data_IF_302631187468
#
_entry.id   IF_302631187468
#
_cell.length_a   1.000
_cell.length_b   1.000
_cell.length_c   1.000
_cell.angle_alpha   90.00
_cell.angle_beta   90.00
_cell.angle_gamma   90.00
#
_symmetry.space_group_name_H-M   'P 1'
#
loop_
_entity.id
_entity.type
_entity.pdbx_description
1 polymer ?
#
# COMPACT_ATOMS: atom_id res chain seq x y z
N UNK A 1 -1.63 -23.47 -34.22
CA UNK A 1 -1.52 -22.79 -33.18
C UNK A 1 -0.26 -22.71 -32.23
N UNK A 2 0.75 -22.45 -31.98
CA UNK A 2 2.11 -22.30 -31.65
C UNK A 2 2.31 -22.75 -29.92
N UNK A 3 2.55 -23.91 -29.92
CA UNK A 3 2.48 -24.36 -28.53
C UNK A 3 3.00 -23.48 -26.98
N UNK A 4 2.16 -22.98 -25.97
CA UNK A 4 2.74 -22.01 -25.15
C UNK A 4 3.76 -23.07 -24.21
N UNK A 5 5.16 -22.12 -24.03
CA UNK A 5 6.37 -22.41 -22.96
C UNK A 5 5.40 -22.57 -21.88
N UNK A 6 5.99 -23.42 -20.95
CA UNK A 6 5.40 -23.66 -19.49
C UNK A 6 6.43 -22.16 -18.85
N UNK A 7 5.95 -21.34 -18.14
CA UNK A 7 6.33 -20.26 -17.41
C UNK A 7 7.04 -20.64 -16.29
N UNK A 8 8.28 -20.34 -16.29
CA UNK A 8 9.32 -20.38 -15.02
C UNK A 8 8.40 -20.50 -13.59
N UNK A 9 8.15 -21.26 -12.55
CA UNK A 9 7.41 -21.10 -11.30
C UNK A 9 7.93 -19.61 -10.27
N UNK A 10 6.74 -18.80 -9.94
CA UNK A 10 6.74 -17.75 -9.09
C UNK A 10 7.62 -18.62 -7.78
N UNK A 11 8.34 -17.19 -7.19
CA UNK A 11 8.82 -17.19 -6.25
C UNK A 11 7.58 -16.91 -5.13
N UNK A 12 6.91 -16.40 -5.16
CA UNK A 12 5.64 -15.72 -4.24
C UNK A 12 4.49 -16.91 -4.54
N UNK A 13 4.65 -18.00 -3.89
CA UNK A 13 2.80 -18.46 -4.10
C UNK A 13 1.78 -17.30 -3.60
N UNK A 14 0.53 -17.77 -4.46
CA UNK A 14 -0.38 -17.39 -3.96
C UNK A 14 -1.18 -16.62 -2.42
N UNK A 15 -1.14 -17.78 -1.46
CA UNK A 15 -0.86 -17.78 -0.34
C UNK A 15 0.14 -16.43 0.30
N UNK A 16 1.53 -16.80 -0.50
CA UNK A 16 1.99 -16.11 -0.19
C UNK A 16 2.24 -14.27 -0.35
N UNK A 17 1.66 -14.14 -1.73
CA UNK A 17 1.03 -13.13 -2.27
C UNK A 17 0.08 -11.84 -1.30
N UNK A 18 -1.18 -13.10 -0.85
CA UNK A 18 -2.40 -12.62 -0.11
C UNK A 18 -1.51 -12.21 1.30
N UNK A 19 -0.64 -12.74 1.96
CA UNK A 19 0.02 -12.28 3.15
C UNK A 19 0.56 -10.80 2.79
N UNK A 20 1.53 -11.20 1.51
CA UNK A 20 2.16 -9.40 1.69
C UNK A 20 1.15 -8.51 1.12
N UNK A 21 -0.21 -8.73 0.82
CA UNK A 21 -0.84 -7.42 0.48
C UNK A 21 -1.74 -7.10 1.88
N UNK A 22 -2.11 -8.28 2.83
CA UNK A 22 -2.46 -8.23 4.18
C UNK A 22 -1.68 -7.26 4.92
N UNK A 23 -0.06 -7.29 4.71
CA UNK A 23 1.04 -6.79 5.42
C UNK A 23 1.06 -4.83 4.94
N UNK A 24 0.92 -5.15 3.86
CA UNK A 24 1.02 -3.19 3.04
C UNK A 24 -0.56 -2.70 3.50
N UNK A 25 -2.06 -3.16 3.67
CA UNK A 25 -2.80 -2.75 4.03
C UNK A 25 -2.70 -2.44 5.27
N UNK A 26 -2.01 -3.15 6.18
CA UNK A 26 -2.29 -3.13 7.27
C UNK A 26 -1.48 -1.80 8.05
N UNK A 27 0.40 -1.75 7.09
CA UNK A 27 1.12 -0.89 6.98
C UNK A 27 1.60 -0.41 5.87
N UNK A 28 0.99 0.86 4.94
CA UNK A 28 1.16 1.04 4.24
C UNK A 28 2.80 2.36 3.75
N UNK A 29 3.17 2.45 4.83
CA UNK A 29 4.48 2.68 5.24
C UNK A 29 6.02 1.85 5.24
N UNK A 30 5.31 0.41 4.94
CA UNK A 30 6.94 -0.21 5.00
C UNK A 30 7.20 -0.43 4.09
N UNK A 31 8.70 -0.21 3.87
CA UNK A 31 9.51 -0.68 3.03
C UNK A 31 9.76 -1.96 2.41
N UNK A 32 9.82 -2.04 1.23
CA UNK A 32 9.80 -3.39 0.54
C UNK A 32 11.66 -4.59 0.94
N UNK A 33 12.32 -3.71 1.79
CA UNK A 33 13.18 -4.25 2.91
C UNK A 33 12.35 -4.74 4.14
N UNK A 34 12.07 -4.18 4.56
CA UNK A 34 11.15 -4.81 5.90
C UNK A 34 10.00 -6.05 5.68
N UNK A 35 9.40 -5.42 5.07
CA UNK A 35 8.28 -6.37 4.20
C UNK A 35 8.92 -7.96 3.44
N UNK A 36 10.50 -7.92 3.07
CA UNK A 36 10.71 -9.16 2.95
C UNK A 36 11.46 -9.84 4.20
N UNK A 37 11.75 -8.83 4.97
CA UNK A 37 12.21 -9.43 6.41
C UNK A 37 11.00 -9.97 7.10
N UNK A 38 9.95 -9.31 7.29
CA UNK A 38 8.97 -9.93 7.72
C UNK A 38 7.96 -11.30 7.11
N UNK A 39 8.36 -11.49 5.78
CA UNK A 39 7.80 -12.70 4.76
C UNK A 39 8.64 -13.54 5.11
N UNK A 40 10.09 -13.33 5.06
CA UNK A 40 11.40 -15.16 5.21
C UNK A 40 11.26 -15.03 6.66
N UNK A 41 10.86 -14.00 7.91
CA UNK A 41 11.14 -14.82 9.43
C UNK A 41 9.38 -15.00 9.26
N UNK A 42 8.60 -15.32 9.16
CA UNK A 42 7.23 -16.25 8.73
C UNK A 42 7.05 -16.50 8.20
N UNK A 43 8.22 -17.57 7.11
CA UNK A 43 7.82 -18.59 6.31
C UNK A 43 9.38 -18.93 5.88
N UNK A 44 9.89 -19.92 7.24
CA UNK A 44 11.28 -20.35 7.34
C UNK A 44 12.11 -21.54 6.04
N UNK A 45 10.56 -21.65 5.11
CA UNK A 45 10.99 -22.00 3.45
C UNK A 45 11.05 -21.12 2.54
N UNK A 46 11.31 -19.89 3.00
CA UNK A 46 11.05 -18.89 2.04
C UNK A 46 12.04 -17.91 2.17
N UNK A 47 13.14 -17.83 1.08
CA UNK A 47 14.33 -16.69 0.92
C UNK A 47 13.71 -16.08 -0.29
N UNK A 48 13.39 -14.29 -0.05
CA UNK A 48 13.01 -13.45 -1.10
C UNK A 48 13.46 -12.25 -0.59
N UNK A 49 14.26 -11.55 -1.56
CA UNK A 49 14.80 -10.40 -1.60
C UNK A 49 14.05 -9.30 -1.67
N UNK A 50 14.54 -8.01 -1.51
CA UNK A 50 13.30 -6.78 -1.51
C UNK A 50 13.20 -6.48 -2.96
N UNK A 51 13.88 -6.87 -3.71
CA UNK A 51 13.71 -6.56 -5.38
C UNK A 51 12.19 -8.10 -6.26
N UNK A 52 12.38 -9.41 -5.42
CA UNK A 52 11.30 -10.06 -5.37
C UNK A 52 10.09 -9.19 -4.87
N UNK A 53 10.14 -8.93 -3.75
CA UNK A 53 8.98 -8.24 -3.61
C UNK A 53 8.53 -7.04 -4.26
N UNK A 54 9.50 -6.08 -4.71
CA UNK A 54 9.13 -5.01 -5.55
C UNK A 54 8.52 -5.67 -6.71
N UNK A 55 9.06 -6.42 -7.53
CA UNK A 55 8.66 -6.79 -8.45
C UNK A 55 7.05 -7.64 -8.70
N UNK A 56 6.99 -8.29 -7.35
CA UNK A 56 5.43 -8.72 -7.33
C UNK A 56 4.44 -6.99 -7.07
N UNK A 57 4.70 -6.11 -6.37
CA UNK A 57 3.98 -4.53 -6.44
C UNK A 57 3.80 -4.65 -7.74
N UNK A 58 4.93 -4.74 -8.46
CA UNK A 58 4.56 -4.18 -10.08
C UNK A 58 3.57 -4.85 -10.53
N UNK A 59 3.59 -6.21 -10.79
CA UNK A 59 2.47 -6.91 -11.21
C UNK A 59 1.27 -6.77 -10.26
N UNK A 60 1.44 -6.33 -9.04
CA UNK A 60 -0.08 -5.87 -7.94
C UNK A 60 -0.88 -4.72 -8.75
N UNK A 61 0.16 -3.81 -9.76
CA UNK A 61 -0.21 -2.05 -9.60
C UNK A 61 -0.24 -1.46 -8.54
N UNK A 62 1.04 -2.01 -7.19
CA UNK A 62 0.75 -0.88 -6.28
C UNK A 62 1.74 0.16 -7.26
N UNK A 63 1.29 1.40 -6.35
CA UNK A 63 1.93 2.65 -6.49
C UNK A 63 2.91 3.18 -5.30
N UNK A 64 3.87 3.36 -5.34
CA UNK A 64 4.89 4.36 -4.24
C UNK A 64 4.06 5.80 -4.57
N UNK A 65 3.60 6.44 -3.96
CA UNK A 65 3.32 7.66 -3.40
C UNK A 65 3.90 8.73 -2.55
N UNK A 66 4.46 9.83 -2.90
CA UNK A 66 4.91 10.68 -1.00
C UNK A 66 3.81 11.34 -0.89
N UNK A 67 4.00 10.86 0.50
CA UNK A 67 2.84 11.51 1.72
C UNK A 67 2.63 13.27 1.49
N UNK A 68 1.50 13.42 1.61
CA UNK A 68 1.05 15.01 2.06
C UNK A 68 1.38 15.24 2.85
N UNK A 69 2.08 16.39 3.00
CA UNK A 69 2.20 17.35 4.44
C UNK A 69 1.08 17.68 5.06
N UNK A 70 0.31 17.56 5.78
CA UNK A 70 -1.10 18.51 6.40
C UNK A 70 -0.69 18.51 7.57
N UNK A 71 -0.61 19.77 8.00
CA UNK A 71 -0.54 20.57 9.57
C UNK A 71 -1.68 19.76 10.23
N UNK A 72 -1.00 19.77 11.67
CA UNK A 72 -1.25 18.80 12.87
C UNK A 72 -2.41 19.81 13.25
N UNK A 73 -4.04 19.11 13.05
CA UNK A 73 -4.77 20.20 13.35
C UNK A 73 -5.47 19.13 15.07
N UNK A 74 -5.34 20.02 15.62
CA UNK A 74 -5.80 19.38 16.99
C UNK A 74 -7.72 19.75 16.61
N UNK A 75 -8.15 19.10 17.87
CA UNK A 75 -9.49 18.76 17.88
C UNK A 75 -10.58 20.08 18.07
N UNK A 76 -10.20 20.83 18.60
CA UNK A 76 -10.44 22.42 18.70
C UNK A 76 -10.76 23.17 16.82
N UNK A 77 -9.53 22.49 16.35
CA UNK A 77 -9.44 23.11 15.05
C UNK A 77 -10.34 22.49 14.14
N UNK A 78 -10.52 21.24 14.21
CA UNK A 78 -11.49 20.25 13.43
C UNK A 78 -12.64 20.39 13.35
N UNK A 79 -13.20 21.06 14.91
CA UNK A 79 -14.25 21.42 15.03
C UNK A 79 -14.98 22.84 14.44
N UNK A 80 -14.05 23.70 14.72
CA UNK A 80 -14.01 25.08 13.81
C UNK A 80 -14.03 24.60 12.14
N UNK A 81 -13.71 24.03 11.93
CA UNK A 81 -13.67 23.67 10.46
C UNK A 81 -14.67 22.67 9.99
N UNK A 82 -15.37 21.84 10.74
CA UNK A 82 -16.81 21.45 10.81
C UNK A 82 -18.06 22.46 10.26
N UNK A 83 -17.72 23.27 11.77
CA UNK A 83 -19.07 24.55 11.88
C UNK A 83 -18.83 25.67 10.62
N UNK A 84 -17.72 25.57 10.64
CA UNK A 84 -17.27 26.61 9.23
C UNK A 84 -18.01 26.06 8.22
N UNK A 85 -17.49 24.51 7.37
CA UNK A 85 -18.37 23.84 6.69
C UNK A 85 -19.55 24.02 6.20
N UNK A 86 -20.53 23.88 7.58
CA UNK A 86 -21.94 23.32 7.46
C UNK A 86 -22.50 25.07 7.36
N UNK A 87 -22.06 26.02 8.51
CA UNK A 87 -22.34 26.79 7.72
C UNK A 87 -22.41 27.69 6.82
N UNK A 88 -21.25 27.71 5.85
CA UNK A 88 -21.38 27.69 5.01
C UNK A 88 -21.67 27.23 3.17
N UNK A 89 -22.39 25.64 3.77
CA UNK A 89 -22.15 24.21 2.96
C UNK A 89 -23.24 24.77 1.93
N UNK A 90 -23.95 25.36 1.75
CA UNK A 90 -25.10 26.17 0.41
C UNK A 90 -24.11 27.17 -0.16
N UNK A 91 -22.96 28.08 0.26
CA UNK A 91 -22.63 29.46 -0.24
C UNK A 91 -21.84 28.64 -1.57
N UNK A 92 -22.20 29.10 -2.56
CA UNK A 92 -21.21 29.41 -4.01
C UNK A 92 -20.11 30.26 -3.56
N UNK A 93 -18.94 29.62 -4.18
CA UNK A 93 -17.86 30.62 -3.45
C UNK A 93 -17.35 31.02 -4.98
N UNK A 94 -17.55 30.59 -6.25
CA UNK A 94 -17.56 31.41 -7.87
C UNK A 94 -18.20 32.06 -8.55
N UNK A 95 -19.15 32.37 -7.51
CA UNK A 95 -19.84 33.80 -8.23
C UNK A 95 -19.89 35.29 -7.51
#
# INVERSE_FOLDING_TARGET
MPLSRPERPKHLSPKKCRHLRKLVSANKFSTCSELANILNGKHLNLNISKRTVLNEFHRLNYVSTVPKTIPLLTDLHKQRHLEFAMKYRKQNWNK
#
